data_IF_517213678329
#
_entry.id   IF_517213678329
#
_cell.length_a   1.000
_cell.length_b   1.000
_cell.length_c   1.000
_cell.angle_alpha   90.00
_cell.angle_beta   90.00
_cell.angle_gamma   90.00
#
_symmetry.space_group_name_H-M   'P 1'
#
loop_
_entity.id
_entity.type
_entity.pdbx_description
1 polymer ?
#
# COMPACT_ATOMS: atom_id res chain seq x y z
N UNK A 1 3.46 -14.06 14.85
CA UNK A 1 4.32 -13.01 14.36
C UNK A 1 2.86 -12.14 13.47
N UNK A 2 2.17 -10.87 13.62
CA UNK A 2 1.61 -10.47 12.59
C UNK A 2 2.44 -8.89 12.15
N UNK A 3 2.04 -8.59 10.84
CA UNK A 3 2.70 -7.84 10.08
C UNK A 3 1.78 -6.81 9.84
N UNK A 4 1.28 -5.80 9.80
CA UNK A 4 0.35 -4.68 9.64
C UNK A 4 1.27 -4.15 8.44
N UNK A 5 0.84 -4.50 6.98
CA UNK A 5 1.37 -3.75 6.00
C UNK A 5 0.85 -2.73 5.32
N UNK A 6 -0.15 -1.94 6.03
CA UNK A 6 -0.76 -1.22 5.77
C UNK A 6 -1.39 -0.32 6.66
N UNK A 7 -0.35 1.23 7.01
CA UNK A 7 -0.65 2.09 7.97
C UNK A 7 -0.89 3.52 7.23
N UNK A 8 -1.27 4.49 7.98
CA UNK A 8 -1.37 5.91 7.41
C UNK A 8 -1.09 6.97 8.54
N UNK A 9 0.46 7.75 8.44
CA UNK A 9 0.30 8.76 8.95
C UNK A 9 0.29 10.27 8.71
N UNK A 10 -0.20 10.77 9.63
CA UNK A 10 -0.61 11.77 9.58
C UNK A 10 0.16 12.92 9.58
N UNK A 11 1.56 12.80 9.98
CA UNK A 11 2.69 14.16 9.97
C UNK A 11 2.90 14.43 11.68
N UNK A 12 1.86 14.05 12.47
CA UNK A 12 1.71 14.14 13.76
C UNK A 12 2.33 13.17 15.09
N UNK A 13 2.10 12.16 14.55
CA UNK A 13 2.10 11.06 15.33
C UNK A 13 3.21 11.13 16.17
N UNK A 14 3.52 10.46 17.68
CA UNK A 14 4.47 10.00 18.71
C UNK A 14 4.73 8.73 18.59
N UNK A 15 5.95 7.98 18.21
CA UNK A 15 6.03 6.75 18.53
C UNK A 15 5.63 5.79 19.85
N UNK A 16 5.46 6.46 21.07
CA UNK A 16 4.75 6.23 22.23
C UNK A 16 3.63 5.52 21.67
N UNK A 17 3.15 6.60 21.33
CA UNK A 17 1.45 6.40 20.82
C UNK A 17 1.18 5.35 19.96
N UNK A 18 2.09 5.27 18.45
CA UNK A 18 2.19 4.14 17.47
C UNK A 18 2.21 3.00 18.48
N UNK A 19 3.42 2.78 19.31
CA UNK A 19 3.92 1.62 19.90
C UNK A 19 2.78 0.98 20.96
N UNK A 20 2.06 1.79 21.64
CA UNK A 20 0.80 1.36 22.49
C UNK A 20 -0.23 1.21 21.75
N UNK A 21 -0.34 1.78 20.51
CA UNK A 21 -1.56 1.01 19.63
C UNK A 21 -1.56 -0.44 19.45
N UNK A 22 -0.04 -0.52 18.55
CA UNK A 22 0.17 -1.87 18.20
C UNK A 22 -0.08 -3.29 19.43
N UNK A 23 0.57 -2.18 20.45
CA UNK A 23 -0.05 -3.52 21.52
C UNK A 23 -0.92 -3.83 22.01
N UNK A 24 -2.03 -2.79 21.81
CA UNK A 24 -3.02 -3.03 22.51
C UNK A 24 -3.69 -4.41 21.06
N UNK A 25 -3.44 -3.64 20.15
CA UNK A 25 -3.85 -4.40 19.01
C UNK A 25 -3.19 -5.88 18.12
N UNK A 26 -2.33 -6.48 19.41
CA UNK A 26 -1.42 -7.43 18.60
C UNK A 26 -0.38 -7.68 17.98
N UNK A 27 -0.20 -6.45 17.12
CA UNK A 27 0.42 -5.85 15.87
C UNK A 27 1.90 -6.26 16.12
N UNK A 28 2.63 -6.81 15.52
CA UNK A 28 4.29 -6.90 16.09
C UNK A 28 4.76 -6.06 14.67
N UNK A 29 4.67 -5.63 13.65
CA UNK A 29 5.29 -5.13 12.99
C UNK A 29 4.27 -4.34 12.47
N UNK A 30 4.68 -2.74 11.88
CA UNK A 30 3.51 -2.32 11.01
C UNK A 30 4.53 -1.31 9.78
N UNK A 31 4.13 -1.52 8.45
CA UNK A 31 4.54 -0.51 7.53
C UNK A 31 3.74 0.65 7.36
N UNK A 32 4.50 1.66 7.62
CA UNK A 32 4.05 3.01 7.94
C UNK A 32 4.48 4.16 7.01
N UNK A 33 3.27 4.27 5.84
CA UNK A 33 3.84 4.87 5.07
C UNK A 33 3.99 6.59 5.79
N UNK A 34 4.76 7.77 5.00
CA UNK A 34 4.66 8.99 5.34
C UNK A 34 3.47 9.83 4.83
N UNK A 35 3.54 10.39 6.28
CA UNK A 35 2.44 11.51 5.71
C UNK A 35 2.23 12.25 4.29
N UNK A 36 1.26 12.33 3.51
CA UNK A 36 1.32 12.66 2.29
C UNK A 36 1.44 14.27 1.84
N UNK A 37 2.60 14.26 1.13
CA UNK A 37 3.90 15.69 0.87
C UNK A 37 2.69 17.15 0.35
N UNK A 38 1.98 17.84 1.51
CA UNK A 38 0.79 18.26 1.50
C UNK A 38 0.49 18.83 3.01
N UNK A 39 0.42 20.17 2.88
CA UNK A 39 -0.08 20.60 4.98
C UNK A 39 -1.25 19.69 4.98
N UNK A 40 -1.09 19.53 6.15
CA UNK A 40 -2.13 18.60 6.49
C UNK A 40 -3.25 20.05 6.79
N UNK A 41 -4.64 19.22 6.19
CA UNK A 41 -6.04 19.86 6.13
C UNK A 41 -6.78 19.10 6.94
N UNK A 42 -7.14 20.22 7.69
CA UNK A 42 -8.54 19.44 9.09
C UNK A 42 -9.42 19.01 8.41
N UNK A 43 -9.94 17.89 8.94
CA UNK A 43 -11.31 17.33 8.28
C UNK A 43 -12.11 18.42 7.48
N UNK A 44 -12.48 19.64 8.94
CA UNK A 44 -13.03 21.03 8.74
C UNK A 44 -12.38 22.00 7.67
N UNK A 45 -11.69 21.63 6.86
CA UNK A 45 -10.75 22.85 5.55
C UNK A 45 -10.58 22.02 4.28
N UNK A 46 -11.01 20.53 4.89
CA UNK A 46 -11.39 19.78 3.30
C UNK A 46 -12.30 20.54 2.07
N UNK A 47 -11.65 21.75 1.44
CA UNK A 47 -12.26 22.60 -0.16
C UNK A 47 -13.39 21.07 -0.54
N UNK A 48 -14.86 21.69 0.00
CA UNK A 48 -15.45 20.97 -1.04
C UNK A 48 -15.42 22.19 -1.84
N UNK A 49 -15.55 21.54 -3.38
CA UNK A 49 -15.71 22.29 -4.48
C UNK A 49 -17.26 23.34 -4.42
N UNK A 50 -16.94 24.52 -4.15
CA UNK A 50 -18.31 25.56 -4.45
C UNK A 50 -19.01 25.74 -5.78
N UNK A 51 -17.27 25.66 -6.78
CA UNK A 51 -17.96 26.16 -8.25
C UNK A 51 -17.09 25.15 -8.88
N UNK A 52 -17.54 24.99 -10.33
CA UNK A 52 -17.26 24.87 -11.58
C UNK A 52 -15.90 25.21 -12.16
N UNK A 53 -15.14 26.16 -11.49
CA UNK A 53 -14.04 26.73 -11.67
C UNK A 53 -13.01 26.09 -10.40
N UNK A 54 -13.38 25.65 -9.72
CA UNK A 54 -12.80 25.10 -8.64
C UNK A 54 -12.60 23.52 -9.11
N UNK A 55 -12.69 22.65 -9.75
CA UNK A 55 -12.81 21.60 -9.88
C UNK A 55 -11.60 21.78 -10.92
N UNK A 56 -10.90 22.53 -11.61
CA UNK A 56 -10.21 22.62 -12.81
C UNK A 56 -8.68 22.16 -11.90
N UNK A 57 -9.02 23.27 -10.64
CA UNK A 57 -7.69 23.61 -9.98
C UNK A 57 -6.92 22.14 -9.21
N UNK A 58 -8.66 21.36 -9.61
CA UNK A 58 -8.02 19.84 -8.60
C UNK A 58 -7.65 19.04 -9.16
N UNK A 59 -7.65 18.88 -10.70
CA UNK A 59 -6.55 17.52 -12.23
C UNK A 59 -5.50 17.52 -12.04
N UNK A 60 -4.67 18.60 -11.39
CA UNK A 60 -3.04 18.23 -11.69
C UNK A 60 -2.61 17.37 -10.01
N UNK A 61 -2.98 17.81 -8.81
CA UNK A 61 -2.62 17.07 -7.66
C UNK A 61 -3.73 16.97 -7.01
N UNK A 62 -3.98 16.06 -6.14
CA UNK A 62 -4.66 15.43 -5.06
C UNK A 62 -5.18 16.79 -4.02
N UNK A 63 -4.01 17.39 -3.61
CA UNK A 63 -3.46 18.40 -2.98
C UNK A 63 -2.88 19.85 -3.35
N UNK A 64 -3.67 20.64 -2.97
CA UNK A 64 -2.39 21.86 -3.60
C UNK A 64 -1.12 21.89 -2.83
N UNK A 65 0.09 22.58 -3.40
CA UNK A 65 1.14 22.82 -2.82
C UNK A 65 1.97 21.73 -2.58
N UNK A 66 1.83 20.46 -3.52
CA UNK A 66 3.02 19.56 -3.35
C UNK A 66 4.14 20.20 -3.75
N UNK A 67 5.28 19.88 -3.14
CA UNK A 67 6.58 20.32 -3.53
C UNK A 67 7.25 19.50 -3.28
N UNK A 68 8.95 18.98 -3.91
CA UNK A 68 9.96 18.29 -3.26
C UNK A 68 10.31 19.14 -1.78
N UNK A 69 10.04 19.87 -1.79
CA UNK A 69 10.87 20.56 -0.15
C UNK A 69 9.46 19.32 1.17
N UNK A 70 8.41 19.58 0.68
CA UNK A 70 7.58 18.74 1.28
C UNK A 70 7.21 16.98 1.35
N UNK A 71 7.99 16.91 0.14
CA UNK A 71 7.77 15.69 0.00
C UNK A 71 9.44 15.06 0.47
N UNK A 72 10.37 15.96 0.84
CA UNK A 72 11.20 15.35 1.99
C UNK A 72 11.05 15.53 3.49
N UNK A 73 10.32 16.87 3.66
CA UNK A 73 10.38 16.44 5.13
C UNK A 73 9.08 15.63 5.94
N UNK A 74 8.21 15.36 4.55
CA UNK A 74 7.37 13.77 4.97
C UNK A 74 8.16 12.75 5.08
N UNK A 75 8.79 12.15 4.14
CA UNK A 75 10.26 11.10 4.35
C UNK A 75 10.96 11.51 5.53
N UNK A 76 11.55 12.70 5.89
CA UNK A 76 12.26 12.86 7.06
C UNK A 76 11.29 12.28 8.42
N UNK A 77 10.21 12.88 8.74
CA UNK A 77 9.38 12.51 8.97
C UNK A 77 9.22 10.67 10.04
N UNK A 78 8.86 10.09 8.46
CA UNK A 78 8.93 8.99 8.63
C UNK A 78 9.60 8.37 9.22
N UNK A 79 11.03 8.66 8.12
CA UNK A 79 12.53 8.08 8.86
C UNK A 79 12.64 7.99 10.13
N UNK A 80 12.30 9.35 10.63
CA UNK A 80 12.69 9.53 12.09
C UNK A 80 11.58 8.53 13.04
N UNK A 81 10.63 7.70 12.56
CA UNK A 81 9.92 7.44 13.54
C UNK A 81 10.74 6.10 13.45
N UNK A 82 10.80 5.78 12.26
CA UNK A 82 11.62 4.13 12.00
C UNK A 82 12.68 4.14 12.91
N UNK A 83 13.61 5.11 13.10
CA UNK A 83 14.54 5.09 13.69
C UNK A 83 14.42 5.12 15.29
N UNK A 84 13.59 5.43 15.41
CA UNK A 84 13.23 5.46 17.45
C UNK A 84 12.67 3.93 17.27
N UNK A 85 12.13 3.01 16.33
CA UNK A 85 11.68 1.93 16.74
C UNK A 85 11.92 1.00 15.54
N UNK A 86 13.18 0.69 15.32
CA UNK A 86 13.32 0.07 13.64
C UNK A 86 12.94 -1.53 14.05
N UNK A 87 12.36 -1.82 15.20
CA UNK A 87 11.99 -3.73 15.03
C UNK A 87 10.95 -3.84 14.55
N UNK A 88 10.29 -2.73 14.97
CA UNK A 88 8.76 -2.54 14.97
C UNK A 88 7.77 -1.60 13.80
N UNK A 89 8.58 -0.58 13.93
CA UNK A 89 8.18 0.10 12.21
C UNK A 89 8.81 0.03 11.50
N UNK A 90 8.18 -0.39 10.25
CA UNK A 90 8.91 -0.59 8.00
C UNK A 90 8.42 1.53 7.66
N UNK A 91 9.28 1.93 7.20
CA UNK A 91 8.91 3.29 6.93
C UNK A 91 8.69 2.80 5.57
N UNK A 92 8.12 3.48 4.74
CA UNK A 92 7.81 3.78 3.55
C UNK A 92 7.19 5.04 3.08
N UNK A 93 8.27 6.07 2.08
CA UNK A 93 7.86 7.08 1.40
C UNK A 93 6.61 6.84 0.83
N UNK A 94 5.71 7.68 0.91
CA UNK A 94 4.47 8.42 0.23
C UNK A 94 5.01 9.09 -0.90
N UNK A 95 5.31 8.64 -1.72
CA UNK A 95 5.92 9.04 -3.29
C UNK A 95 4.59 9.82 -4.28
N UNK A 96 4.53 11.24 -4.59
CA UNK A 96 4.35 12.01 -5.66
C UNK A 96 5.24 11.68 -7.10
N UNK A 97 4.74 11.06 -7.78
CA UNK A 97 5.24 10.73 -9.20
C UNK A 97 5.48 11.56 -9.98
N UNK A 98 4.70 12.63 -9.98
CA UNK A 98 4.88 13.52 -10.91
C UNK A 98 5.94 15.24 -10.52
N UNK A 99 6.49 14.67 -9.25
CA UNK A 99 7.56 15.64 -9.14
C UNK A 99 8.52 15.20 -10.19
N UNK A 100 9.48 16.60 -10.10
CA UNK A 100 10.16 16.19 -11.37
C UNK A 100 11.53 15.47 -11.00
N UNK A 101 11.84 15.84 -9.81
CA UNK A 101 12.74 14.91 -9.17
C UNK A 101 12.61 14.08 -8.09
N UNK A 102 11.50 13.49 -8.67
CA UNK A 102 10.83 12.20 -7.79
C UNK A 102 11.87 10.99 -7.75
N UNK A 103 12.34 10.30 -8.44
CA UNK A 103 13.38 9.42 -8.81
C UNK A 103 14.29 9.82 -7.73
N UNK A 104 15.33 11.08 -7.55
CA UNK A 104 16.21 11.62 -7.02
C UNK A 104 15.59 11.28 -5.29
N UNK A 105 14.80 12.09 -5.06
CA UNK A 105 14.06 12.12 -3.81
C UNK A 105 13.37 10.55 -3.22
N UNK A 106 13.10 9.01 -4.12
CA UNK A 106 12.92 8.06 -3.60
C UNK A 106 14.38 7.65 -3.39
N UNK A 107 15.18 7.53 -4.51
CA UNK A 107 16.77 7.17 -4.21
C UNK A 107 17.14 7.64 -2.94
N UNK A 108 17.52 8.56 -2.54
CA UNK A 108 17.60 9.53 -1.49
C UNK A 108 17.29 8.88 0.01
N UNK A 109 15.50 9.03 -0.05
CA UNK A 109 14.92 8.63 0.69
C UNK A 109 14.89 6.69 0.95
N UNK A 110 15.74 5.97 0.28
CA UNK A 110 15.66 4.18 1.01
C UNK A 110 17.31 4.42 0.68
N UNK A 111 18.32 5.07 0.43
CA UNK A 111 19.68 4.90 0.53
C UNK A 111 20.24 5.36 1.57
N UNK A 112 19.53 7.17 1.57
CA UNK A 112 20.36 7.85 2.97
C UNK A 112 19.41 7.63 4.24
N UNK A 113 17.71 7.37 3.99
CA UNK A 113 16.82 6.88 5.41
C UNK A 113 16.64 5.72 5.24
N UNK A 114 16.78 5.04 4.75
CA UNK A 114 16.79 3.38 5.05
C UNK A 114 14.87 2.90 5.17
N UNK A 115 14.64 3.48 3.96
CA UNK A 115 12.82 3.36 4.22
C UNK A 115 12.90 2.51 3.43
N UNK A 116 11.78 1.38 3.50
CA UNK A 116 11.74 0.19 2.62
C UNK A 116 10.47 -0.21 1.31
N UNK A 117 10.33 0.64 1.02
CA UNK A 117 9.31 0.66 0.13
C UNK A 117 8.55 2.29 -0.59
N UNK A 118 7.81 2.10 -1.24
CA UNK A 118 7.12 3.14 -1.52
C UNK A 118 5.38 2.81 -1.43
N UNK A 119 4.97 3.61 -1.10
CA UNK A 119 3.25 4.21 -1.77
C UNK A 119 2.86 4.84 -2.36
N UNK A 120 1.61 4.55 -3.17
CA UNK A 120 1.20 5.36 -4.45
C UNK A 120 -0.24 5.52 -4.41
N UNK A 121 -0.73 6.42 -5.20
CA UNK A 121 -2.08 6.26 -5.18
C UNK A 121 -2.13 7.30 -6.20
N UNK A 122 -2.54 6.49 -7.45
CA UNK A 122 -2.91 7.12 -8.87
C UNK A 122 -4.16 7.78 -8.80
N UNK A 123 -4.02 9.10 -9.28
CA UNK A 123 -4.91 10.92 -9.43
C UNK A 123 -4.46 11.31 -10.16
N UNK A 124 -5.21 11.09 -11.36
CA UNK A 124 -4.77 12.02 -12.33
C UNK A 124 -3.48 11.50 -13.03
N UNK A 125 -3.34 10.25 -13.38
CA UNK A 125 -1.96 9.71 -13.29
C UNK A 125 -2.33 8.04 -13.69
N UNK A 126 -1.65 7.10 -14.73
CA UNK A 126 -2.31 5.51 -14.71
C UNK A 126 -1.62 4.99 -14.51
N UNK A 127 -0.79 4.16 -14.02
CA UNK A 127 0.53 2.91 -14.06
C UNK A 127 0.94 3.33 -15.27
N UNK A 128 0.40 2.89 -16.23
CA UNK A 128 0.71 2.94 -18.16
C UNK A 128 1.45 3.86 -18.22
N UNK A 129 1.24 4.87 -17.52
CA UNK A 129 1.94 6.08 -18.03
C UNK A 129 3.58 6.35 -18.24
N UNK A 130 3.94 6.84 -19.36
CA UNK A 130 5.29 7.01 -19.47
C UNK A 130 6.15 7.14 -18.38
N UNK A 131 5.81 8.41 -17.75
CA UNK A 131 6.38 8.79 -16.60
C UNK A 131 7.22 8.40 -15.38
N UNK A 132 5.91 7.20 -15.21
CA UNK A 132 5.81 5.77 -13.81
C UNK A 132 6.91 5.23 -14.27
N UNK A 133 7.42 4.77 -15.83
CA UNK A 133 8.89 3.98 -16.25
C UNK A 133 10.17 4.23 -15.28
N UNK A 134 10.41 5.58 -15.19
CA UNK A 134 11.78 5.65 -14.22
C UNK A 134 12.01 5.37 -13.02
N UNK A 135 10.75 5.55 -12.23
CA UNK A 135 10.41 5.04 -11.34
C UNK A 135 10.52 3.41 -10.66
N UNK A 136 9.03 2.69 -11.66
CA UNK A 136 9.69 1.68 -11.65
C UNK A 136 10.99 1.14 -11.92
N UNK A 137 11.61 1.31 -12.66
CA UNK A 137 13.27 1.28 -12.86
C UNK A 137 14.34 1.38 -11.43
N UNK A 138 13.69 2.13 -10.81
CA UNK A 138 14.49 2.68 -10.18
C UNK A 138 14.23 2.01 -8.71
N UNK A 139 13.07 2.13 -8.12
CA UNK A 139 12.70 0.45 -7.47
C UNK A 139 12.53 -0.64 -7.63
N UNK A 140 12.93 -1.17 -8.84
CA UNK A 140 13.92 -2.48 -8.88
C UNK A 140 14.99 -2.30 -8.79
N UNK A 141 15.80 -1.41 -8.91
CA UNK A 141 17.07 -1.46 -8.97
C UNK A 141 17.87 -1.58 -7.77
N UNK A 142 16.53 -0.62 -7.03
CA UNK A 142 16.95 -0.48 -5.33
C UNK A 142 16.35 -1.79 -4.54
N UNK A 143 15.38 -2.36 -5.19
CA UNK A 143 15.36 -3.99 -4.73
C UNK A 143 13.85 -3.40 -3.68
N UNK A 144 13.25 -2.95 -4.03
CA UNK A 144 12.03 -2.16 -2.87
C UNK A 144 11.24 -2.22 -3.80
N UNK A 145 9.79 -2.76 -2.63
CA UNK A 145 8.36 -2.57 -3.27
C UNK A 145 7.52 -1.43 -3.45
N UNK A 146 6.76 -1.54 -4.08
CA UNK A 146 5.82 -0.84 -4.16
C UNK A 146 4.36 -0.85 -3.85
N UNK A 147 3.48 -0.53 -2.99
CA UNK A 147 2.10 -0.56 -2.56
C UNK A 147 1.63 0.64 -3.15
N UNK A 148 0.40 0.20 -4.00
CA UNK A 148 -0.30 0.88 -4.82
C UNK A 148 -1.57 1.06 -3.98
N UNK A 149 -2.42 1.93 -3.52
CA UNK A 149 -4.03 1.74 -3.72
C UNK A 149 -4.78 1.52 -5.11
N UNK A 150 -5.54 0.54 -4.68
CA UNK A 150 -6.37 -0.01 -6.04
C UNK A 150 -7.75 -0.53 -5.10
N UNK A 151 -8.96 0.28 -6.26
CA UNK A 151 -10.57 0.53 -5.65
C UNK A 151 -10.41 1.64 -5.87
N UNK A 152 -12.03 1.62 -5.08
CA UNK A 152 -13.03 2.87 -5.09
C UNK A 152 -12.30 3.80 -3.36
N UNK A 153 -11.56 4.88 -3.86
CA UNK A 153 -10.71 5.60 -3.02
C UNK A 153 -12.36 6.47 -2.65
N UNK A 154 -12.06 6.35 -1.09
CA UNK A 154 -13.70 7.47 -0.38
C UNK A 154 -12.71 8.40 -0.21
N UNK A 155 -13.33 9.49 -1.18
CA UNK A 155 -12.78 10.94 -1.56
C UNK A 155 -13.97 12.03 -2.19
N UNK A 156 -13.90 13.28 -2.09
CA UNK A 156 -14.74 13.99 -2.54
C UNK A 156 -14.24 14.49 -4.34
N UNK A 157 -13.01 13.70 -4.57
CA UNK A 157 -12.22 13.38 -5.81
C UNK A 157 -12.73 12.59 -6.81
N UNK A 158 -12.35 12.91 -8.38
CA UNK A 158 -12.75 12.06 -9.40
C UNK A 158 -11.39 11.26 -9.42
N UNK A 159 -11.19 10.33 -8.31
CA UNK A 159 -9.72 9.60 -8.19
C UNK A 159 -9.72 8.01 -9.12
N UNK A 160 -10.85 7.42 -8.65
CA UNK A 160 -10.83 6.36 -8.38
C UNK A 160 -10.84 5.44 -9.50
N UNK A 161 -11.24 5.96 -11.02
CA UNK A 161 -10.88 5.33 -12.09
C UNK A 161 -9.47 5.01 -12.65
N UNK A 162 -8.36 5.97 -12.00
CA UNK A 162 -7.00 5.48 -12.34
C UNK A 162 -6.71 4.54 -11.52
N UNK A 163 -7.38 4.00 -10.11
CA UNK A 163 -7.21 2.90 -9.58
C UNK A 163 -7.67 1.89 -9.63
N UNK A 164 -8.06 1.00 -11.08
CA UNK A 164 -8.45 0.21 -11.75
C UNK A 164 -7.63 -0.95 -11.84
N UNK A 165 -7.70 -1.85 -11.22
CA UNK A 165 -6.24 -3.38 -10.75
C UNK A 165 -5.88 -3.56 -12.48
N UNK A 166 -6.73 -4.04 -13.79
CA UNK A 166 -6.27 -3.89 -15.38
C UNK A 166 -5.06 -2.82 -15.57
N UNK A 167 -5.25 -1.62 -15.04
CA UNK A 167 -4.13 -0.77 -15.73
C UNK A 167 -2.69 -1.13 -14.96
N UNK A 168 -2.66 -2.15 -14.05
CA UNK A 168 -0.95 -2.42 -13.73
C UNK A 168 -0.25 -3.70 -14.82
N UNK A 169 -0.85 -3.72 -15.98
CA UNK A 169 -0.34 -4.88 -16.63
C UNK A 169 0.76 -3.88 -17.07
N UNK A 170 1.07 -3.43 -17.11
CA UNK A 170 2.75 -2.45 -17.71
C UNK A 170 3.57 -3.09 -16.98
N UNK A 171 3.41 -3.31 -15.62
CA UNK A 171 4.25 -3.70 -14.40
C UNK A 171 5.11 -5.14 -15.15
N UNK A 172 4.20 -5.85 -16.20
CA UNK A 172 4.70 -7.06 -16.93
C UNK A 172 6.28 -6.85 -17.34
N UNK A 173 6.55 -5.51 -17.76
CA UNK A 173 7.41 -5.11 -18.24
C UNK A 173 8.61 -4.75 -17.88
N UNK A 174 8.38 -4.59 -16.11
CA UNK A 174 9.41 -4.83 -14.92
C UNK A 174 9.25 -5.99 -14.49
N UNK A 175 10.18 -6.99 -14.86
CA UNK A 175 9.98 -8.62 -14.40
C UNK A 175 10.55 -8.49 -13.10
N UNK A 176 11.77 -7.65 -12.38
CA UNK A 176 12.30 -7.74 -10.76
C UNK A 176 11.39 -7.12 -9.51
N UNK A 177 10.59 -6.27 -10.43
CA UNK A 177 9.85 -5.04 -9.40
C UNK A 177 8.45 -5.98 -8.43
N UNK A 178 8.57 -6.15 -7.24
CA UNK A 178 7.53 -6.67 -6.45
C UNK A 178 6.83 -5.71 -6.56
N UNK A 179 5.35 -5.90 -6.22
CA UNK A 179 4.17 -4.51 -5.91
C UNK A 179 3.63 -5.09 -5.21
N UNK A 180 2.37 -4.63 -4.81
CA UNK A 180 1.01 -4.33 -4.18
C UNK A 180 -0.28 -3.37 -4.39
N UNK A 181 -1.32 -4.44 -4.77
CA UNK A 181 -3.05 -3.73 -4.67
C UNK A 181 -3.39 -3.35 -3.70
N UNK A 182 -3.80 -2.35 -2.93
CA UNK A 182 -4.41 -2.57 -1.59
C UNK A 182 -6.18 -2.75 -2.05
N UNK A 183 -6.96 -2.96 -0.61
CA UNK A 183 -8.22 -3.36 -0.60
C UNK A 183 -8.52 -4.17 -1.29
N UNK A 184 -7.83 -5.30 -1.72
CA UNK A 184 -8.12 -6.17 -2.99
C UNK A 184 -8.75 -5.71 -4.16
N UNK A 185 -8.89 -4.39 -4.15
CA UNK A 185 -9.16 -3.85 -5.68
C UNK A 185 -10.55 -3.42 -5.46
N UNK A 186 -11.33 -3.49 -4.35
CA UNK A 186 -12.53 -3.50 -4.25
C UNK A 186 -13.15 -1.88 -4.99
N UNK A 187 -14.44 -2.01 -6.05
CA UNK A 187 -15.05 -3.70 -5.99
C UNK A 187 -14.70 -3.85 -7.18
N UNK A 188 -13.54 -3.92 -7.91
CA UNK A 188 -12.68 -4.86 -8.93
C UNK A 188 -12.34 -6.49 -8.30
N UNK A 189 -12.47 -7.20 -7.27
CA UNK A 189 -12.04 -8.05 -6.59
C UNK A 189 -11.64 -8.99 -7.29
N UNK A 190 -12.76 -9.36 -8.13
CA UNK A 190 -12.37 -10.16 -9.21
C UNK A 190 -11.67 -10.23 -10.31
N UNK A 191 -11.47 -8.43 -10.62
CA UNK A 191 -10.31 -8.33 -11.58
C UNK A 191 -9.29 -7.95 -10.76
N UNK A 192 -8.92 -7.95 -9.88
CA UNK A 192 -7.70 -8.24 -9.05
C UNK A 192 -7.18 -9.32 -8.61
N UNK A 193 -7.53 -10.30 -8.63
CA UNK A 193 -7.44 -11.95 -8.51
C UNK A 193 -7.02 -12.32 -9.56
N UNK A 194 -7.81 -12.10 -11.29
CA UNK A 194 -8.00 -12.66 -12.63
C UNK A 194 -6.17 -11.63 -13.04
N UNK A 195 -6.00 -10.27 -12.76
CA UNK A 195 -4.99 -10.01 -12.59
C UNK A 195 -3.38 -10.30 -12.00
N UNK A 196 -3.63 -11.08 -11.03
CA UNK A 196 -2.81 -11.60 -10.32
C UNK A 196 -2.61 -13.29 -10.93
N UNK A 197 -3.54 -13.83 -11.20
CA UNK A 197 -3.77 -14.76 -12.73
C UNK A 197 -2.48 -14.43 -14.08
N UNK A 198 -2.98 -13.33 -14.18
CA UNK A 198 -2.03 -12.83 -15.29
C UNK A 198 -0.90 -12.59 -15.12
N UNK A 199 -0.31 -12.09 -13.79
CA UNK A 199 1.35 -12.56 -13.32
C UNK A 199 1.56 -13.80 -13.22
N UNK A 200 0.61 -14.83 -12.84
CA UNK A 200 1.00 -15.98 -12.53
C UNK A 200 1.68 -16.53 -13.66
N UNK A 201 0.68 -16.42 -14.75
CA UNK A 201 0.54 -17.37 -16.13
C UNK A 201 2.24 -16.90 -16.96
N UNK A 202 2.38 -15.58 -16.58
CA UNK A 202 3.45 -14.94 -17.27
C UNK A 202 5.07 -15.41 -16.69
N UNK A 203 4.56 -15.80 -15.59
CA UNK A 203 5.85 -16.28 -15.02
C UNK A 203 6.27 -18.07 -15.57
N UNK A 204 5.60 -18.43 -16.81
CA UNK A 204 5.64 -19.46 -17.03
C UNK A 204 6.60 -19.17 -19.09
N UNK A 205 6.33 -17.76 -19.05
CA UNK A 205 6.60 -17.00 -20.35
C UNK A 205 7.74 -16.65 -20.37
N UNK A 206 8.84 -15.99 -19.21
CA UNK A 206 9.83 -15.59 -18.72
C UNK A 206 10.91 -16.74 -18.97
N UNK A 207 11.72 -16.13 -19.40
CA UNK A 207 13.37 -16.60 -19.55
C UNK A 207 13.65 -16.10 -18.21
N UNK A 208 14.29 -16.91 -17.40
CA UNK A 208 15.37 -16.45 -16.19
C UNK A 208 14.83 -17.06 -15.29
N UNK A 209 16.02 -17.08 -13.99
CA UNK A 209 15.81 -17.35 -12.74
C UNK A 209 14.40 -16.76 -11.74
N UNK A 210 13.55 -16.04 -12.13
CA UNK A 210 12.96 -15.55 -11.01
C UNK A 210 11.54 -17.36 -11.08
N UNK A 211 11.30 -16.91 -9.76
CA UNK A 211 10.83 -18.27 -9.63
C UNK A 211 9.30 -17.79 -8.50
N UNK A 212 8.94 -16.88 -8.70
CA UNK A 212 7.93 -15.53 -7.77
C UNK A 212 7.42 -14.58 -8.97
N UNK A 213 6.00 -14.49 -8.61
CA UNK A 213 4.80 -13.96 -8.95
C UNK A 213 5.09 -12.23 -8.24
N UNK A 214 4.87 -11.26 -8.83
CA UNK A 214 5.60 -10.10 -8.77
C UNK A 214 4.21 -9.32 -7.93
N UNK A 215 3.08 -9.78 -7.95
CA UNK A 215 2.49 -9.25 -7.61
C UNK A 215 1.59 -9.83 -6.29
N UNK A 216 1.86 -8.79 -5.04
CA UNK A 216 1.10 -9.38 -3.75
C UNK A 216 -0.36 -8.18 -4.28
N UNK A 217 -1.41 -8.94 -3.21
CA UNK A 217 -2.64 -8.75 -3.04
C UNK A 217 -2.76 -7.46 -1.69
N UNK A 218 -2.76 -6.60 -1.17
CA UNK A 218 -3.14 -6.10 0.01
C UNK A 218 -4.67 -6.06 0.14
N UNK A 219 -5.06 -7.10 1.63
CA UNK A 219 -6.32 -7.27 1.81
C UNK A 219 -6.32 -6.27 3.12
N UNK A 220 -5.79 -5.21 3.08
CA UNK A 220 -6.46 -4.29 3.79
C UNK A 220 -8.44 -3.80 3.56
N UNK A 221 -8.94 -3.41 4.87
CA UNK A 221 -10.17 -2.88 4.43
C UNK A 221 -10.29 -1.73 3.53
N UNK A 222 -11.37 -2.22 2.35
CA UNK A 222 -11.99 -1.72 1.49
C UNK A 222 -13.16 -1.99 0.97
N UNK A 223 -13.41 -3.33 1.03
CA UNK A 223 -14.39 -4.12 1.03
C UNK A 223 -15.41 -4.16 2.56
N UNK A 224 -16.74 -3.55 1.98
CA UNK A 224 -17.68 -3.66 3.23
C UNK A 224 -18.00 -4.90 4.28
N UNK A 225 -17.90 -5.01 5.18
CA UNK A 225 -18.23 -6.25 6.17
C UNK A 225 -18.43 -7.62 5.50
N UNK A 226 -19.92 -7.33 4.95
CA UNK A 226 -20.43 -8.25 4.14
C UNK A 226 -19.88 -8.85 2.92
N UNK A 227 -19.04 -7.70 2.63
CA UNK A 227 -18.17 -8.75 1.42
C UNK A 227 -16.58 -9.28 1.42
N UNK A 228 -16.11 -8.99 2.92
CA UNK A 228 -14.93 -9.31 3.31
C UNK A 228 -14.56 -10.22 3.43
N UNK A 229 -16.14 -11.53 3.78
CA UNK A 229 -15.68 -13.20 3.68
C UNK A 229 -15.34 -13.66 2.31
N UNK A 230 -16.51 -12.93 1.16
CA UNK A 230 -16.06 -13.38 -0.02
C UNK A 230 -15.23 -12.85 -0.82
N UNK A 231 -14.40 -12.02 -0.65
CA UNK A 231 -13.01 -11.35 -0.94
C UNK A 231 -11.79 -12.52 -0.68
N UNK A 232 -12.18 -12.82 0.57
CA UNK A 232 -11.08 -13.89 1.21
C UNK A 232 -10.92 -14.73 1.02
N UNK A 233 -12.40 -15.24 0.83
CA UNK A 233 -12.81 -17.04 0.30
C UNK A 233 -12.57 -16.94 -1.25
N UNK A 234 -12.70 -15.97 -2.33
CA UNK A 234 -11.99 -15.97 -3.66
C UNK A 234 -11.07 -15.64 -3.56
N UNK A 235 -9.88 -15.25 -2.84
CA UNK A 235 -8.25 -15.15 -2.85
C UNK A 235 -7.74 -16.75 -2.57
N UNK A 236 -8.05 -16.88 -1.44
CA UNK A 236 -7.99 -18.51 -1.19
C UNK A 236 -8.78 -19.26 -1.98
N UNK A 237 -9.70 -19.55 -2.65
CA UNK A 237 -10.31 -20.16 -3.60
C UNK A 237 -9.29 -20.55 -4.89
N UNK A 238 -8.69 -19.48 -5.28
CA UNK A 238 -7.94 -18.93 -7.05
C UNK A 238 -6.82 -19.28 -6.85
N UNK A 239 -5.80 -19.93 -5.71
CA UNK A 239 -5.11 -20.52 -5.13
C UNK A 239 -3.81 -19.52 -4.83
N UNK A 240 -4.31 -17.79 -4.54
CA UNK A 240 -3.42 -16.50 -4.15
C UNK A 240 -3.37 -16.63 -2.81
N UNK A 241 -3.21 -17.89 -1.94
CA UNK A 241 -3.00 -17.39 -0.42
C UNK A 241 -1.77 -17.17 0.23
N UNK A 242 -0.93 -17.84 -0.90
CA UNK A 242 0.71 -17.05 -0.54
C UNK A 242 1.01 -15.73 -0.88
N UNK A 243 -0.10 -14.81 -1.55
CA UNK A 243 0.62 -13.66 -1.90
C UNK A 243 -0.58 -12.26 -1.52
N UNK A 244 -1.13 -12.91 -0.65
CA UNK A 244 -2.46 -12.27 0.12
C UNK A 244 -1.78 -11.47 1.29
N UNK A 245 -1.87 -10.59 1.99
CA UNK A 245 -0.97 -9.74 3.05
C UNK A 245 -2.33 -8.71 4.10
N UNK A 246 -2.03 -9.28 5.45
CA UNK A 246 -2.59 -8.69 6.68
C UNK A 246 -2.25 -6.97 6.66
N UNK A 247 -3.31 -5.92 6.30
CA UNK A 247 -3.29 -5.01 6.02
C UNK A 247 -4.69 -4.06 7.54
N UNK A 248 -4.32 -2.95 8.01
CA UNK A 248 -5.59 -2.15 9.00
C UNK A 248 -5.93 -0.73 7.99
N UNK A 249 -5.34 -0.47 7.56
CA UNK A 249 -5.85 0.95 7.08
C UNK A 249 -6.20 1.89 8.04
N UNK A 250 -5.35 2.05 9.03
CA UNK A 250 -5.40 2.45 10.26
C UNK A 250 -4.73 3.53 10.51
N UNK A 251 -5.14 4.48 10.60
CA UNK A 251 -3.84 6.21 11.57
C UNK A 251 -2.98 5.89 12.64
N UNK A 252 -1.74 5.79 11.53
CA UNK A 252 -0.91 5.49 13.06
C UNK A 252 -0.96 5.39 14.43
N UNK A 253 -1.59 6.93 14.72
CA UNK A 253 -1.68 7.28 15.87
C UNK A 253 -3.02 6.12 16.54
N UNK A 254 -3.80 5.58 15.48
CA UNK A 254 -4.86 5.04 16.01
C UNK A 254 -4.89 3.85 16.14
N UNK A 255 -4.00 3.11 15.83
CA UNK A 255 -3.35 1.62 15.83
C UNK A 255 -4.75 0.21 16.74
N UNK A 256 -4.54 0.71 17.45
CA UNK A 256 -5.52 0.22 18.38
C UNK A 256 -6.66 -0.14 17.96
N UNK A 257 -7.28 0.15 16.95
CA UNK A 257 -8.47 -0.03 16.15
C UNK A 257 -8.25 -1.52 15.15
N UNK A 258 -6.71 -1.37 15.06
CA UNK A 258 -6.29 -2.84 14.42
C UNK A 258 -6.81 -4.19 14.43
N UNK A 259 -7.11 -4.35 16.35
CA UNK A 259 -7.40 -5.32 16.93
C UNK A 259 -8.58 -5.75 16.51
N UNK A 260 -9.61 -4.99 16.01
CA UNK A 260 -10.77 -5.69 15.62
C UNK A 260 -10.53 -6.08 14.12
N UNK A 261 -9.75 -5.48 12.87
CA UNK A 261 -8.91 -6.23 11.76
C UNK A 261 -8.62 -7.51 12.58
N UNK A 262 -7.94 -7.88 13.13
CA UNK A 262 -6.88 -8.89 13.52
C UNK A 262 -8.17 -10.16 13.91
N UNK A 263 -9.40 -9.74 14.81
CA UNK A 263 -9.85 -10.37 15.13
C UNK A 263 -10.85 -11.10 14.26
N UNK A 264 -11.75 -9.97 13.61
CA UNK A 264 -12.47 -10.20 12.08
C UNK A 264 -12.11 -11.34 11.35
N UNK A 265 -10.92 -10.86 10.50
CA UNK A 265 -10.17 -11.70 9.78
C UNK A 265 -9.77 -12.92 9.87
N UNK A 266 -9.34 -12.94 11.27
CA UNK A 266 -8.91 -14.57 11.85
C UNK A 266 -10.61 -15.49 11.87
N UNK A 267 -11.39 -14.85 12.74
CA UNK A 267 -12.72 -15.47 12.65
C UNK A 267 -12.82 -16.11 11.19
N UNK A 268 -13.18 -15.12 10.26
CA UNK A 268 -13.39 -15.17 8.95
C UNK A 268 -12.27 -16.89 8.70
N UNK A 269 -11.22 -16.22 8.56
CA UNK A 269 -10.15 -17.56 7.87
C UNK A 269 -10.22 -18.94 8.30
N UNK A 270 -10.20 -18.79 9.92
CA UNK A 270 -10.21 -20.13 10.39
C UNK A 270 -11.75 -20.49 10.76
N UNK A 271 -12.89 -19.94 11.32
CA UNK A 271 -14.19 -20.80 11.02
C UNK A 271 -14.81 -20.86 10.21
N UNK A 272 -14.71 -19.69 8.87
CA UNK A 272 -15.91 -19.54 8.20
C UNK A 272 -15.39 -20.34 6.86
N UNK A 273 -14.42 -20.02 6.47
CA UNK A 273 -13.45 -19.92 5.77
C UNK A 273 -13.01 -21.58 5.24
N UNK A 274 -12.11 -22.12 6.73
CA UNK A 274 -11.36 -23.20 7.19
C UNK A 274 -10.06 -23.43 6.49
N UNK A 275 -9.52 -22.21 6.55
CA UNK A 275 -8.03 -22.57 5.63
C UNK A 275 -6.90 -23.18 6.97
N UNK A 276 -5.83 -23.75 6.80
CA UNK A 276 -4.85 -24.09 7.46
C UNK A 276 -4.13 -23.27 8.67
N UNK A 277 -3.84 -23.63 9.68
CA UNK A 277 -3.18 -22.45 10.15
C UNK A 277 -2.13 -22.21 9.65
N UNK A 278 -1.14 -22.91 8.69
CA UNK A 278 -0.27 -22.10 8.22
C UNK A 278 -0.18 -21.07 6.91
N UNK A 279 -1.51 -20.89 6.28
CA UNK A 279 -2.06 -20.06 5.25
C UNK A 279 -2.43 -19.16 6.30
N UNK A 280 -2.78 -19.24 7.58
CA UNK A 280 -3.62 -17.70 8.45
C UNK A 280 -2.11 -17.16 8.81
N UNK A 281 -1.17 -17.71 8.84
CA UNK A 281 -0.17 -18.00 9.30
C UNK A 281 1.29 -16.66 8.40
N UNK A 282 0.88 -17.22 7.28
CA UNK A 282 1.71 -16.51 5.66
C UNK A 282 0.22 -15.16 5.87
N UNK A 283 -0.74 -15.33 5.65
CA UNK A 283 -1.68 -13.89 5.53
C UNK A 283 -1.05 -13.13 6.50
N UNK A 284 -1.23 -13.53 7.51
CA UNK A 284 -0.51 -12.54 9.13
C UNK A 284 0.86 -11.73 9.09
N UNK A 285 1.46 -12.11 8.66
CA UNK A 285 2.65 -11.76 8.56
C UNK A 285 4.04 -12.30 7.65
N UNK A 286 4.19 -13.67 7.00
CA UNK A 286 5.32 -14.09 6.47
C UNK A 286 5.05 -13.73 4.79
N UNK A 287 3.78 -13.80 4.51
CA UNK A 287 3.49 -12.86 2.74
C UNK A 287 4.09 -11.39 3.08
N UNK A 288 3.68 -10.77 3.97
CA UNK A 288 4.27 -9.42 4.05
C UNK A 288 6.12 -9.30 4.16
N UNK A 289 6.39 -9.67 5.15
CA UNK A 289 7.86 -10.14 5.11
C UNK A 289 8.44 -10.22 3.80
N UNK A 290 8.03 -11.36 3.43
CA UNK A 290 8.53 -11.85 1.70
C UNK A 290 8.13 -10.31 0.81
N UNK A 291 7.18 -9.72 0.75
CA UNK A 291 6.59 -8.96 0.13
C UNK A 291 7.77 -7.54 0.09
N UNK A 292 8.53 -7.47 1.59
CA UNK A 292 9.43 -6.72 1.90
C UNK A 292 10.60 -7.25 2.03
N UNK A 293 11.08 -8.06 1.26
CA UNK A 293 12.18 -9.25 1.22
C UNK A 293 12.99 -8.88 2.08
N UNK A 294 12.19 -9.01 3.66
CA UNK A 294 12.78 -9.33 4.84
C UNK A 294 12.83 -10.97 5.15
N UNK A 295 13.07 -11.16 5.87
CA UNK A 295 13.39 -13.32 6.12
C UNK A 295 12.78 -12.93 8.21
#
# INVERSE_FOLDING_TARGET
>A
MIVDCHVHSLGVEKVDAILKGMDKAGIDRAVIFSPYPSPYMGREERIIPKTMAGVTRHLEFSYPNVTSEKQREAVEFIAGIQREAPDRVIGFIWLEPRLKDAVQILEWAVTSKELKGVKMIPDHWYPYDEFMYPIYRKAEELNIPILFHSGILYGFKDSSRFCRPVNYEVLLSFPNLRFALAHVSWPWVDECIALWGRFRAALEEIEGERKEVQMFIDATPGTPLIYRKDALQKVMAFGAEDYIMFGTDCTAGRLEYGKYHVERDLAILRQVIGVPKDTVDKFLGRNALRFLGLK
#
